data_IF_448441631413
#
_entry.id   IF_448441631413
#
_cell.length_a   1.000
_cell.length_b   1.000
_cell.length_c   1.000
_cell.angle_alpha   90.00
_cell.angle_beta   90.00
_cell.angle_gamma   90.00
#
_symmetry.space_group_name_H-M   'P 1'
#
loop_
_entity.id
_entity.type
_entity.pdbx_description
1 polymer ?
#
# COMPACT_ATOMS: atom_id res chain seq x y z
N UNK A 1 -7.11 14.02 26.07
CA UNK A 1 -7.64 14.84 24.55
C UNK A 1 -6.98 13.39 23.11
N UNK A 2 -8.28 12.47 23.42
CA UNK A 2 -8.17 11.45 22.25
C UNK A 2 -7.77 12.00 20.88
N UNK A 3 -6.51 11.64 20.49
CA UNK A 3 -5.75 11.12 19.08
C UNK A 3 -6.64 10.64 17.96
N UNK A 4 -7.88 11.29 17.87
CA UNK A 4 -8.52 10.55 16.89
C UNK A 4 -8.23 10.82 15.64
N UNK A 5 -7.36 9.82 15.13
CA UNK A 5 -7.45 9.28 13.55
C UNK A 5 -6.54 8.65 13.57
N UNK A 6 -6.94 7.38 13.52
CA UNK A 6 -6.67 5.72 13.23
C UNK A 6 -8.11 5.35 12.55
N UNK A 7 -8.21 6.10 10.93
CA UNK A 7 -9.56 5.53 10.55
C UNK A 7 -9.84 4.57 10.34
N UNK A 8 -8.63 3.53 9.72
CA UNK A 8 -8.94 2.12 9.98
C UNK A 8 -9.68 1.96 11.42
N UNK A 9 -11.08 1.08 11.54
CA UNK A 9 -11.95 0.89 12.56
C UNK A 9 -10.93 -0.53 12.87
N UNK A 10 -9.76 -0.69 12.84
CA UNK A 10 -9.01 -1.55 13.01
C UNK A 10 -8.44 -1.48 14.90
N UNK A 11 -8.26 -2.57 15.73
CA UNK A 11 -7.18 -2.25 16.61
C UNK A 11 -5.97 -2.21 16.66
N UNK A 12 -5.26 -1.77 16.99
CA UNK A 12 -4.00 -2.21 16.96
C UNK A 12 -3.84 -2.96 18.45
N UNK A 13 -2.53 -3.88 17.53
CA UNK A 13 -2.50 -5.14 18.44
C UNK A 13 -0.54 -4.94 19.23
N UNK A 14 -0.34 -5.43 20.06
CA UNK A 14 0.81 -5.60 20.13
C UNK A 14 1.56 -7.29 20.09
N UNK A 15 2.51 -7.44 19.12
CA UNK A 15 2.92 -8.87 18.53
C UNK A 15 4.67 -8.72 18.95
N UNK A 16 5.63 -9.03 19.49
CA UNK A 16 7.08 -9.07 19.49
C UNK A 16 7.47 -7.88 20.08
N UNK A 17 6.79 -7.04 20.78
CA UNK A 17 7.51 -5.36 20.97
C UNK A 17 6.86 -4.48 19.74
N UNK A 18 6.37 -5.04 18.51
CA UNK A 18 6.01 -4.11 17.81
C UNK A 18 4.27 -3.70 17.63
N UNK A 19 3.89 -2.63 17.38
CA UNK A 19 2.29 -2.39 17.19
C UNK A 19 2.42 -2.97 16.10
N UNK A 20 1.43 -3.64 15.70
CA UNK A 20 0.67 -4.40 14.77
C UNK A 20 -1.07 -3.84 14.27
N UNK A 21 -1.62 -3.88 13.21
CA UNK A 21 -2.98 -4.33 12.86
C UNK A 21 -3.19 -5.00 11.94
N UNK A 22 -4.19 -6.01 12.11
CA UNK A 22 -4.70 -6.89 11.11
C UNK A 22 -5.13 -6.63 10.08
N UNK A 23 -4.99 -7.36 8.96
CA UNK A 23 -5.41 -6.91 7.31
C UNK A 23 -5.74 -8.28 7.24
N UNK A 24 -7.00 -8.31 6.12
CA UNK A 24 -7.69 -9.33 5.78
C UNK A 24 -8.10 -9.23 4.48
N UNK A 25 -7.79 -9.92 3.42
CA UNK A 25 -8.70 -9.96 1.99
C UNK A 25 -9.96 -10.76 2.35
N UNK A 26 -10.44 -9.84 1.44
CA UNK A 26 -12.48 -10.10 1.46
C UNK A 26 -12.25 -11.52 1.29
N UNK A 27 -11.80 -12.19 0.44
CA UNK A 27 -11.71 -13.77 -0.07
C UNK A 27 -11.47 -14.33 0.86
N UNK A 28 -10.45 -14.27 1.93
CA UNK A 28 -10.05 -14.84 2.71
C UNK A 28 -11.01 -16.16 4.30
N UNK A 29 -11.16 -16.82 3.77
CA UNK A 29 -11.53 -17.53 4.98
C UNK A 29 -12.37 -16.79 6.45
N UNK A 30 -11.67 -15.91 6.99
CA UNK A 30 -11.77 -15.40 7.89
C UNK A 30 -12.86 -14.32 7.37
N UNK A 31 -12.44 -13.70 6.52
CA UNK A 31 -13.88 -12.62 5.97
C UNK A 31 -15.01 -12.80 5.49
N UNK A 32 -14.53 -14.57 5.06
CA UNK A 32 -15.83 -14.85 3.93
C UNK A 32 -17.13 -15.55 5.17
N UNK A 33 -16.29 -16.01 6.16
CA UNK A 33 -17.45 -16.49 7.27
C UNK A 33 -18.37 -15.24 8.41
N UNK A 34 -17.57 -13.91 7.95
CA UNK A 34 -18.38 -12.92 8.53
C UNK A 34 -18.75 -12.22 7.47
N UNK A 35 -19.56 -13.26 6.57
CA UNK A 35 -20.56 -12.56 5.41
C UNK A 35 -19.92 -11.50 4.63
N UNK A 36 -19.17 -11.30 4.23
CA UNK A 36 -18.54 -11.07 2.47
C UNK A 36 -18.65 -11.50 1.51
N UNK A 37 -19.43 -13.34 1.99
CA UNK A 37 -19.59 -14.30 0.70
C UNK A 37 -21.00 -13.72 0.33
N UNK A 38 -21.77 -13.00 0.83
CA UNK A 38 -23.45 -12.31 0.11
C UNK A 38 -22.99 -11.43 -0.99
N UNK A 39 -21.66 -10.37 -0.86
CA UNK A 39 -21.96 -10.08 -1.63
C UNK A 39 -20.62 -10.11 -3.16
N UNK A 40 -19.78 -11.35 -3.06
CA UNK A 40 -18.87 -11.35 -3.64
C UNK A 40 -18.74 -12.79 -4.46
N UNK A 41 -19.54 -13.58 -3.83
CA UNK A 41 -19.45 -15.27 -4.21
C UNK A 41 -21.15 -15.79 -4.42
N UNK A 42 -21.53 -15.10 -4.52
CA UNK A 42 -23.02 -16.09 -4.78
C UNK A 42 -23.40 -16.53 -4.32
N UNK A 43 -24.97 -17.03 -3.69
CA UNK A 43 -25.29 -18.11 -2.41
C UNK A 43 -25.17 -19.56 -3.03
N UNK A 44 -24.25 -20.10 -3.96
CA UNK A 44 -24.57 -21.50 -4.34
C UNK A 44 -23.44 -22.78 -4.24
N UNK A 45 -22.32 -21.77 -3.79
CA UNK A 45 -21.21 -22.77 -3.44
C UNK A 45 -21.00 -23.08 -2.12
N UNK A 46 -21.06 -25.07 -2.04
CA UNK A 46 -20.82 -25.23 -0.52
C UNK A 46 -19.23 -25.33 -0.22
N UNK A 47 -18.20 -25.56 -1.00
CA UNK A 47 -17.26 -25.28 -1.10
C UNK A 47 -16.66 -24.06 -1.32
N UNK A 48 -16.01 -23.68 0.20
CA UNK A 48 -15.69 -22.26 0.01
C UNK A 48 -13.63 -22.25 -0.15
N UNK A 49 -13.56 -21.69 -0.99
CA UNK A 49 -11.81 -21.58 -1.63
C UNK A 49 -11.58 -20.35 -1.25
N UNK A 50 -10.19 -20.53 -0.09
CA UNK A 50 -9.92 -19.28 -0.14
C UNK A 50 -9.33 -18.57 -0.96
N UNK A 51 -9.53 -17.33 -1.65
CA UNK A 51 -8.53 -16.54 -2.59
C UNK A 51 -7.66 -15.29 -1.74
N UNK A 52 -7.73 -15.18 -0.54
CA UNK A 52 -7.00 -13.97 0.30
C UNK A 52 -6.51 -14.56 1.37
N UNK A 53 -5.72 -13.96 2.09
CA UNK A 53 -4.90 -14.21 2.94
C UNK A 53 -5.01 -13.24 4.03
N UNK A 54 -5.08 -13.55 5.09
CA UNK A 54 -5.19 -12.73 6.65
C UNK A 54 -3.28 -12.88 7.14
N UNK A 55 -2.94 -11.23 7.20
CA UNK A 55 -1.81 -11.12 7.92
C UNK A 55 -2.33 -10.25 8.90
N UNK A 56 -0.28 -9.49 9.61
CA UNK A 56 -0.42 -8.47 9.98
C UNK A 56 0.40 -7.43 9.46
N UNK A 57 0.24 -6.49 9.84
CA UNK A 57 1.36 -4.97 9.01
C UNK A 57 1.80 -4.18 10.45
N UNK A 58 2.74 -4.00 10.58
CA UNK A 58 3.65 -2.78 11.47
C UNK A 58 2.08 -1.96 11.05
N UNK A 59 1.97 -0.91 12.44
CA UNK A 59 1.19 0.34 12.57
C UNK A 59 1.69 1.54 11.67
N UNK A 60 1.59 1.69 10.69
CA UNK A 60 1.97 3.00 10.19
C UNK A 60 1.72 4.53 10.76
N UNK A 61 0.96 4.54 11.78
CA UNK A 61 0.69 6.24 12.28
C UNK A 61 -0.69 6.29 11.66
N UNK A 62 -0.75 7.84 12.11
CA UNK A 62 -2.24 8.15 11.75
C UNK A 62 -2.05 8.74 10.56
N UNK A 63 -3.23 8.51 9.24
CA UNK A 63 -3.47 9.19 8.46
C UNK A 63 -3.31 10.13 8.17
N UNK A 64 -3.54 11.37 8.90
CA UNK A 64 -3.45 13.09 9.10
C UNK A 64 -1.64 13.01 8.38
N UNK A 65 -0.88 12.00 9.07
CA UNK A 65 0.61 12.30 9.03
C UNK A 65 1.13 11.73 7.20
N UNK A 66 0.20 10.55 6.79
CA UNK A 66 1.05 9.46 6.08
C UNK A 66 0.43 10.12 4.82
N UNK A 67 -0.89 11.40 4.59
CA UNK A 67 -1.83 11.99 3.36
C UNK A 67 -0.85 12.85 2.99
N UNK A 68 -0.33 13.85 4.02
CA UNK A 68 0.40 15.11 3.47
C UNK A 68 1.88 14.74 2.93
N UNK A 69 1.97 13.76 3.61
CA UNK A 69 3.51 13.16 3.07
C UNK A 69 3.24 12.70 1.77
N UNK A 70 2.63 11.72 1.57
CA UNK A 70 2.47 10.83 -0.13
C UNK A 70 2.21 11.86 -1.06
N UNK A 71 1.42 13.02 -0.50
CA UNK A 71 0.66 13.84 -1.57
C UNK A 71 2.29 14.69 -1.82
N UNK A 72 2.90 15.24 -0.64
CA UNK A 72 4.30 16.10 -1.13
C UNK A 72 5.17 15.21 -2.16
N UNK A 73 5.03 14.22 -1.77
CA UNK A 73 6.30 12.42 -2.58
C UNK A 73 5.78 12.69 -4.10
N UNK A 74 4.48 13.16 -4.36
CA UNK A 74 4.00 12.65 -5.93
C UNK A 74 4.20 13.95 -6.11
N UNK A 75 3.68 14.97 -5.79
CA UNK A 75 4.48 16.24 -6.36
C UNK A 75 5.49 16.41 -6.66
N UNK A 76 6.58 16.52 -5.62
CA UNK A 76 7.91 16.02 -6.28
C UNK A 76 8.30 14.63 -7.25
N UNK A 77 7.75 13.51 -7.17
CA UNK A 77 7.60 12.68 -8.85
C UNK A 77 7.28 13.63 -10.08
N UNK A 78 6.27 14.24 -10.00
CA UNK A 78 6.28 14.92 -10.58
C UNK A 78 6.53 15.96 -11.31
N UNK A 79 7.34 17.01 -10.48
CA UNK A 79 8.27 17.80 -10.80
C UNK A 79 9.97 17.12 -11.30
N UNK A 80 9.73 15.95 -10.80
CA UNK A 80 11.24 14.92 -11.50
C UNK A 80 10.75 14.89 -12.68
N UNK A 81 9.49 14.49 -13.32
CA UNK A 81 9.06 14.08 -14.43
C UNK A 81 8.51 15.56 -15.48
N UNK A 82 8.59 16.56 -14.79
CA UNK A 82 8.67 18.03 -15.87
C UNK A 82 7.08 18.28 -16.10
N UNK A 83 6.22 17.47 -15.32
CA UNK A 83 4.88 17.64 -15.44
C UNK A 83 4.31 18.75 -14.48
N UNK A 84 3.32 19.56 -14.77
CA UNK A 84 2.64 20.08 -13.33
C UNK A 84 1.61 19.66 -13.26
N UNK A 85 0.85 18.96 -13.83
CA UNK A 85 -0.73 18.45 -13.64
C UNK A 85 -0.41 16.88 -14.17
N UNK A 86 -1.39 16.13 -13.32
CA UNK A 86 -2.06 14.33 -13.49
C UNK A 86 -2.23 15.01 -15.36
N UNK A 87 -3.10 15.99 -16.10
CA UNK A 87 -3.56 15.84 -17.34
C UNK A 87 -2.10 16.14 -18.04
N UNK A 88 -1.20 16.95 -17.60
CA UNK A 88 0.08 17.51 -18.50
C UNK A 88 1.05 15.88 -18.55
N UNK A 89 1.07 15.56 -17.34
CA UNK A 89 1.52 13.79 -17.51
C UNK A 89 1.21 12.72 -18.26
N UNK A 90 -0.09 13.31 -18.81
CA UNK A 90 -0.63 11.96 -19.29
C UNK A 90 -0.52 12.69 -21.55
N UNK A 91 -0.75 14.04 -21.43
CA UNK A 91 0.36 14.87 -22.26
C UNK A 91 1.52 14.44 -22.83
N UNK A 92 2.27 14.36 -21.67
CA UNK A 92 3.80 14.41 -22.12
C UNK A 92 3.73 12.35 -22.41
N UNK A 93 3.17 11.70 -22.06
CA UNK A 93 2.98 10.43 -22.33
C UNK A 93 2.76 10.00 -24.12
N UNK A 94 1.29 10.71 -24.01
CA UNK A 94 0.72 10.76 -25.33
C UNK A 94 1.49 11.19 -26.81
N UNK A 95 2.50 12.33 -25.82
CA UNK A 95 3.28 13.11 -27.45
C UNK A 95 4.45 12.31 -27.09
N UNK A 96 4.78 11.36 -26.55
CA UNK A 96 6.37 10.57 -26.44
C UNK A 96 7.80 11.27 -26.24
N UNK A 97 6.89 12.40 -25.52
CA UNK A 97 7.91 13.22 -24.57
C UNK A 97 8.51 12.30 -23.66
N UNK A 98 7.50 11.93 -22.52
CA UNK A 98 7.77 11.41 -21.60
C UNK A 98 8.48 10.32 -22.12
N UNK A 99 9.60 9.24 -21.57
CA UNK A 99 9.92 8.52 -22.03
C UNK A 99 10.41 7.32 -21.14
N UNK A 100 9.91 5.72 -20.82
CA UNK A 100 10.03 4.69 -20.04
C UNK A 100 11.00 3.63 -20.38
N UNK A 101 11.74 3.24 -19.43
CA UNK A 101 12.75 2.21 -19.48
C UNK A 101 12.46 0.75 -18.22
N UNK A 102 12.38 0.16 -18.95
CA UNK A 102 11.96 -1.42 -18.88
C UNK A 102 13.43 -1.72 -17.40
N UNK A 103 13.21 -2.11 -16.52
CA UNK A 103 14.35 -2.47 -15.55
C UNK A 103 14.04 -3.96 -15.76
N UNK A 104 15.27 -4.74 -15.64
CA UNK A 104 15.39 -5.98 -15.60
C UNK A 104 15.61 -6.23 -13.52
N UNK A 105 15.11 -7.37 -13.24
CA UNK A 105 15.27 -8.31 -12.07
C UNK A 105 16.49 -6.91 -11.22
N UNK A 106 17.82 -7.44 -11.79
CA UNK A 106 18.61 -7.23 -11.10
C UNK A 106 19.30 -5.85 -10.60
N UNK A 107 18.70 -4.61 -12.05
CA UNK A 107 18.67 -3.26 -12.26
C UNK A 107 17.43 -2.70 -10.65
N UNK A 108 16.79 -3.52 -10.14
CA UNK A 108 15.72 -3.49 -9.57
C UNK A 108 16.17 -3.71 -8.27
N UNK A 109 17.09 -4.40 -7.98
CA UNK A 109 17.76 -4.79 -7.12
C UNK A 109 18.96 -3.63 -6.42
N UNK A 110 19.66 -3.72 -7.45
CA UNK A 110 20.51 -2.13 -7.53
C UNK A 110 19.84 -1.08 -7.35
N UNK A 111 18.81 -0.66 -7.48
CA UNK A 111 17.60 0.37 -7.32
C UNK A 111 17.34 0.76 -6.15
N UNK A 112 17.38 -0.18 -5.25
CA UNK A 112 17.15 -0.28 -3.82
C UNK A 112 18.31 -0.26 -2.93
N UNK A 113 18.31 -0.36 -1.71
CA UNK A 113 19.19 -0.20 -0.54
C UNK A 113 20.11 -1.22 -0.93
N UNK A 114 21.21 -1.25 -1.29
CA UNK A 114 22.07 -2.72 -1.57
C UNK A 114 23.56 -2.91 -0.69
N UNK A 115 24.33 -3.44 -0.61
CA UNK A 115 25.65 -3.92 -0.19
C UNK A 115 25.84 -3.23 1.42
N UNK A 116 24.74 -3.11 1.95
CA UNK A 116 24.89 -2.71 3.22
C UNK A 116 25.19 -3.67 4.71
N UNK A 117 25.62 -3.74 5.57
CA UNK A 117 26.13 -4.42 6.58
C UNK A 117 24.66 -4.83 7.86
N UNK A 118 24.16 -3.23 7.60
CA UNK A 118 23.13 -2.76 8.66
C UNK A 118 22.03 -1.69 7.75
N UNK A 119 21.19 -1.68 7.61
CA UNK A 119 20.25 -0.06 7.30
C UNK A 119 18.77 0.14 7.95
N UNK A 120 18.74 1.07 8.57
CA UNK A 120 17.13 1.60 9.00
C UNK A 120 16.28 1.92 7.97
N UNK A 121 14.85 1.50 7.75
CA UNK A 121 14.48 2.81 6.90
C UNK A 121 13.37 3.15 7.63
N UNK A 122 13.52 4.36 7.80
CA UNK A 122 12.29 5.82 8.65
C UNK A 122 11.85 5.90 7.14
N UNK A 123 10.64 5.73 7.52
CA UNK A 123 9.43 6.39 6.29
C UNK A 123 9.21 7.44 7.15
N UNK A 124 9.93 8.89 7.64
CA UNK A 124 9.40 10.03 7.77
C UNK A 124 9.21 10.09 9.23
#
# INVERSE_FOLDING_TARGET
>A
GNSVCNVSNFISLYQNGRRIKKYRGMGSLEAMTKGSDQRYLGDTAKLKIAQGVVGAVADKGSVLKFIPYTMQAVKQGFQDLGASSLQSGHDLLRTSVLRLEVRTGAAQVEGGVHGLVSYEKKSF
#
